data_IF_672911627401
#
_entry.id   IF_672911627401
#
_cell.length_a   1.000
_cell.length_b   1.000
_cell.length_c   1.000
_cell.angle_alpha   90.00
_cell.angle_beta   90.00
_cell.angle_gamma   90.00
#
_symmetry.space_group_name_H-M   'P 1'
#
loop_
_entity.id
_entity.type
_entity.pdbx_description
1 polymer ?
#
# COMPACT_ATOMS: atom_id res chain seq x y z
N UNK A 1 -12.66 -13.55 -17.56
CA UNK A 1 -11.52 -12.07 -18.08
C UNK A 1 -12.14 -11.36 -16.93
N UNK A 2 -12.52 -10.74 -16.54
CA UNK A 2 -12.96 -9.50 -15.18
C UNK A 2 -12.07 -10.29 -13.75
N UNK A 3 -12.37 -11.80 -13.40
CA UNK A 3 -11.98 -12.08 -12.09
C UNK A 3 -10.19 -11.83 -12.16
N UNK A 4 -10.03 -12.87 -13.47
CA UNK A 4 -8.35 -12.15 -13.61
C UNK A 4 -7.87 -11.00 -13.69
N UNK A 5 -8.32 -9.99 -14.27
CA UNK A 5 -7.38 -8.53 -13.80
C UNK A 5 -7.71 -8.62 -12.36
N UNK A 6 -8.68 -8.42 -11.69
CA UNK A 6 -8.97 -8.35 -10.48
C UNK A 6 -7.67 -8.49 -9.29
N UNK A 7 -7.65 -10.11 -10.04
CA UNK A 7 -6.35 -11.07 -9.03
C UNK A 7 -4.82 -10.22 -9.87
N UNK A 8 -4.88 -9.82 -10.91
CA UNK A 8 -3.70 -9.14 -11.12
C UNK A 8 -2.99 -8.03 -10.51
N UNK A 9 -4.70 -6.76 -10.58
CA UNK A 9 -4.11 -5.72 -9.48
C UNK A 9 -3.79 -5.41 -8.24
N UNK A 10 -4.18 -6.74 -7.40
CA UNK A 10 -4.03 -7.09 -6.43
C UNK A 10 -2.55 -7.56 -6.03
N UNK A 11 -2.31 -8.78 -7.15
CA UNK A 11 -0.65 -9.15 -7.55
C UNK A 11 0.27 -7.97 -7.81
N UNK A 12 -0.11 -7.00 -8.43
CA UNK A 12 0.72 -5.87 -8.74
C UNK A 12 1.01 -5.18 -7.48
N UNK A 13 -0.01 -4.75 -6.48
CA UNK A 13 -0.22 -3.82 -5.68
C UNK A 13 0.79 -4.66 -4.52
N UNK A 14 0.89 -5.64 -4.47
CA UNK A 14 1.94 -6.60 -3.11
C UNK A 14 3.38 -6.15 -3.92
N UNK A 15 3.31 -6.67 -5.40
CA UNK A 15 4.88 -6.57 -6.01
C UNK A 15 4.99 -5.35 -5.55
N UNK A 16 4.23 -4.13 -5.88
CA UNK A 16 4.84 -2.46 -5.92
C UNK A 16 5.20 -2.53 -4.66
N UNK A 17 4.28 -2.78 -3.20
CA UNK A 17 4.96 -2.84 -1.72
C UNK A 17 6.03 -3.29 -1.52
N UNK A 18 6.24 -4.62 -2.08
CA UNK A 18 7.73 -5.41 -2.22
C UNK A 18 9.09 -4.62 -2.53
N UNK A 19 8.66 -4.47 -3.57
CA UNK A 19 9.88 -3.30 -4.09
C UNK A 19 10.01 -1.88 -3.19
N UNK A 20 8.87 -1.54 -2.77
CA UNK A 20 9.23 -0.23 -1.76
C UNK A 20 9.67 -0.65 -0.33
N UNK A 21 9.41 -1.82 -0.17
CA UNK A 21 9.86 -2.27 1.10
C UNK A 21 11.05 -2.99 0.95
N UNK A 22 11.49 -3.48 -0.31
CA UNK A 22 12.88 -4.20 -0.24
C UNK A 22 13.85 -2.70 -0.60
N UNK A 23 13.28 -1.63 -1.22
CA UNK A 23 14.60 -0.82 -1.06
C UNK A 23 14.62 0.20 0.32
N UNK A 24 13.85 0.07 0.61
CA UNK A 24 13.89 0.24 2.47
C UNK A 24 14.72 -0.21 3.12
N UNK A 25 14.35 -1.49 3.00
CA UNK A 25 14.88 -2.52 4.44
C UNK A 25 16.12 -3.06 4.08
N UNK A 26 16.74 -3.53 2.23
CA UNK A 26 17.88 -3.77 2.20
C UNK A 26 18.99 -3.05 1.40
N UNK A 27 18.95 -2.03 0.57
CA UNK A 27 19.73 -0.90 0.71
C UNK A 27 20.82 -0.84 1.50
N UNK A 28 22.46 -0.83 0.63
CA UNK A 28 22.92 -0.26 1.15
C UNK A 28 23.00 1.01 2.06
N UNK A 29 23.72 1.40 3.22
CA UNK A 29 23.79 2.63 3.59
C UNK A 29 24.81 3.59 3.11
N UNK A 30 25.21 4.83 3.11
CA UNK A 30 26.53 5.89 2.59
C UNK A 30 27.14 5.08 3.41
N UNK A 31 28.51 5.46 3.11
CA UNK A 31 29.73 5.42 3.63
C UNK A 31 30.24 6.59 4.60
N UNK A 32 29.38 7.44 3.97
CA UNK A 32 29.89 8.94 4.92
C UNK A 32 29.42 9.14 6.11
N UNK A 33 30.47 9.30 7.24
CA UNK A 33 30.42 9.78 8.79
C UNK A 33 29.27 10.86 8.65
N UNK A 34 29.71 12.05 8.15
CA UNK A 34 29.08 13.06 8.30
C UNK A 34 27.43 13.18 7.79
N UNK A 35 27.06 11.90 7.54
CA UNK A 35 25.40 11.95 7.11
C UNK A 35 24.86 10.83 8.22
N UNK A 36 25.29 10.43 8.63
CA UNK A 36 25.21 8.86 9.74
C UNK A 36 24.94 10.02 11.10
N UNK A 37 25.97 10.89 11.65
CA UNK A 37 25.63 12.26 12.59
C UNK A 37 23.87 12.71 12.60
N UNK A 38 24.58 13.27 11.29
CA UNK A 38 23.03 14.41 10.75
C UNK A 38 21.70 13.50 10.40
N UNK A 39 21.86 12.22 10.26
CA UNK A 39 20.37 11.64 10.70
C UNK A 39 19.79 10.93 12.08
N UNK A 40 20.91 11.31 12.97
CA UNK A 40 20.83 10.80 14.09
C UNK A 40 20.76 9.46 14.64
N UNK A 41 22.20 9.18 13.68
CA UNK A 41 22.48 7.82 13.52
C UNK A 41 20.90 6.93 13.34
N UNK A 42 21.29 5.84 12.91
CA UNK A 42 20.17 4.07 12.61
C UNK A 42 18.90 4.84 13.49
N UNK A 43 18.67 5.59 14.62
CA UNK A 43 17.72 5.63 14.98
C UNK A 43 16.42 6.79 14.61
N UNK A 44 16.78 8.13 14.79
CA UNK A 44 15.83 8.95 13.86
C UNK A 44 15.22 8.22 12.76
N UNK A 45 15.89 7.73 11.50
CA UNK A 45 15.27 6.90 10.08
C UNK A 45 14.52 5.75 10.83
N UNK A 46 14.88 5.32 11.92
CA UNK A 46 14.42 3.48 12.37
C UNK A 46 13.12 4.11 12.75
N UNK A 47 12.33 5.59 13.23
CA UNK A 47 11.43 6.07 13.68
C UNK A 47 10.28 7.04 12.89
N UNK A 48 11.04 7.11 12.07
CA UNK A 48 10.01 8.29 11.01
C UNK A 48 10.00 7.86 10.03
N UNK A 49 10.39 6.33 9.26
CA UNK A 49 10.53 5.84 8.39
C UNK A 49 10.19 4.23 8.52
N UNK A 50 10.86 3.61 9.20
CA UNK A 50 10.64 2.20 9.14
C UNK A 50 9.85 1.44 9.98
N UNK A 51 9.30 2.74 10.93
CA UNK A 51 8.03 1.86 12.04
C UNK A 51 6.70 2.50 11.47
N UNK A 52 6.55 3.53 10.74
CA UNK A 52 5.62 3.54 9.91
C UNK A 52 5.42 2.77 8.48
N UNK A 53 6.41 2.39 8.15
CA UNK A 53 6.27 1.19 7.03
C UNK A 53 6.31 -0.15 7.37
N UNK A 54 6.62 -0.31 8.60
CA UNK A 54 6.17 -2.03 9.22
C UNK A 54 5.02 -2.03 9.78
N UNK A 55 3.97 -0.40 10.23
CA UNK A 55 2.97 -0.85 10.98
C UNK A 55 2.23 -0.88 9.87
N UNK A 56 2.37 -0.26 9.05
CA UNK A 56 1.54 -0.56 7.47
C UNK A 56 1.73 -1.53 6.88
N UNK A 57 2.91 -2.68 7.11
CA UNK A 57 2.76 -3.75 6.30
C UNK A 57 2.26 -4.97 7.31
N UNK A 58 2.08 -5.00 8.49
CA UNK A 58 0.69 -5.26 9.40
C UNK A 58 -0.30 -4.85 8.80
N UNK A 59 -0.94 -3.78 8.44
CA UNK A 59 -2.23 -3.16 8.13
C UNK A 59 -2.52 -3.62 6.89
N UNK A 60 -1.52 -3.93 5.50
CA UNK A 60 -1.87 -4.49 4.92
C UNK A 60 -1.78 -5.62 4.65
N UNK A 61 -0.77 -6.39 5.69
CA UNK A 61 -1.44 -7.99 5.47
C UNK A 61 -2.58 -8.38 6.30
N UNK A 62 -3.23 -7.88 7.07
CA UNK A 62 -4.07 -7.57 7.45
C UNK A 62 -5.26 -7.43 6.05
N UNK A 63 -5.52 -6.31 5.72
CA UNK A 63 -6.23 -6.26 4.03
C UNK A 63 -5.90 -6.84 3.41
N UNK A 64 -4.67 -7.68 3.01
CA UNK A 64 -4.45 -8.55 2.04
C UNK A 64 -5.26 -10.35 2.34
N UNK A 65 -4.95 -10.36 3.73
CA UNK A 65 -5.92 -11.96 4.11
C UNK A 65 -7.68 -11.92 4.08
N UNK A 66 -7.92 -10.47 4.73
CA UNK A 66 -9.55 -10.41 4.68
C UNK A 66 -9.93 -10.13 3.23
N UNK A 67 -8.72 -9.76 2.70
CA UNK A 67 -9.67 -9.34 1.58
C UNK A 67 -9.69 -10.34 0.12
N UNK A 68 -8.66 -11.31 0.63
CA UNK A 68 -8.73 -12.54 0.15
C UNK A 68 -9.55 -13.57 0.41
N UNK A 69 -10.33 -13.01 1.92
CA UNK A 69 -11.16 -14.46 2.67
C UNK A 69 -12.39 -13.94 1.98
N UNK A 70 -12.51 -12.67 1.74
CA UNK A 70 -14.03 -11.99 1.46
C UNK A 70 -14.08 -11.37 -0.24
N UNK A 71 -13.32 -12.27 -0.66
CA UNK A 71 -12.66 -12.17 -1.84
C UNK A 71 -13.58 -10.92 -2.68
N UNK A 72 -12.64 -10.10 -2.15
CA UNK A 72 -12.92 -8.54 -2.46
C UNK A 72 -10.99 -8.09 -2.89
N UNK A 73 -10.44 -8.61 -3.93
CA UNK A 73 -9.11 -8.01 -4.69
C UNK A 73 -9.25 -6.99 -5.07
N UNK A 74 -10.17 -6.70 -5.59
CA UNK A 74 -10.82 -4.69 -5.87
C UNK A 74 -9.84 -4.14 -4.84
N UNK A 75 -10.57 -3.95 -3.59
CA UNK A 75 -10.29 -3.28 -2.46
C UNK A 75 -8.99 -3.65 -1.65
N UNK A 76 -8.53 -4.89 -2.24
CA UNK A 76 -6.95 -5.08 -1.49
C UNK A 76 -6.21 -4.55 -2.49
N UNK A 77 -6.51 -4.13 -4.37
CA UNK A 77 -5.33 -3.39 -4.84
C UNK A 77 -5.38 -1.95 -4.65
N UNK A 78 -6.24 -1.35 -4.50
CA UNK A 78 -7.04 0.04 -4.07
C UNK A 78 -6.08 0.54 -2.52
N UNK A 79 -6.67 -0.24 -1.65
CA UNK A 79 -6.10 -0.16 -0.26
C UNK A 79 -4.38 -0.31 -0.21
N UNK A 80 -3.70 -1.68 -1.12
CA UNK A 80 -2.22 -1.73 -0.96
C UNK A 80 -1.87 -0.43 -2.14
N UNK A 81 -2.72 -0.11 -3.10
CA UNK A 81 -1.80 0.48 -3.89
C UNK A 81 -1.52 2.06 -4.25
N UNK A 82 -2.70 2.72 -2.93
CA UNK A 82 -2.69 3.75 -2.27
C UNK A 82 -1.99 4.03 -1.08
N UNK A 83 -1.40 2.79 -0.30
CA UNK A 83 -0.38 2.90 1.01
C UNK A 83 0.88 2.61 0.31
N UNK A 84 1.03 2.17 -0.81
CA UNK A 84 2.16 2.00 -1.95
C UNK A 84 2.51 3.32 -2.06
N UNK A 85 1.67 4.33 -2.76
CA UNK A 85 1.92 5.51 -3.21
C UNK A 85 2.67 6.54 -2.69
N UNK A 86 1.52 6.68 -1.37
CA UNK A 86 1.62 7.03 -0.24
C UNK A 86 2.65 7.28 0.80
N UNK A 87 2.89 5.92 1.22
CA UNK A 87 4.38 5.97 1.31
C UNK A 87 5.37 6.07 0.83
N UNK A 88 6.02 5.79 -0.63
CA UNK A 88 6.62 6.44 -1.56
C UNK A 88 6.68 7.94 -1.41
N UNK A 89 6.07 8.27 -1.71
CA UNK A 89 5.18 9.73 -1.80
C UNK A 89 6.17 10.64 -0.41
N UNK A 90 5.84 9.84 0.34
CA UNK A 90 6.24 10.27 1.88
C UNK A 90 7.79 10.57 1.83
N UNK A 91 8.40 9.37 1.99
CA UNK A 91 10.21 8.72 1.72
C UNK A 91 10.24 9.96 0.64
N UNK A 92 9.81 10.35 -0.60
CA UNK A 92 10.76 10.82 -1.20
C UNK A 92 10.35 12.26 -1.04
N UNK A 93 9.90 12.65 0.16
CA UNK A 93 9.92 13.99 0.61
C UNK A 93 10.72 14.14 1.96
N UNK A 94 11.84 12.90 2.36
CA UNK A 94 12.60 13.26 3.21
C UNK A 94 14.09 13.12 2.36
N UNK A 95 14.46 14.32 2.80
CA UNK A 95 15.66 14.82 1.51
C UNK A 95 16.90 13.83 2.46
N UNK A 96 17.45 14.02 3.70
CA UNK A 96 18.03 13.19 4.56
C UNK A 96 18.36 12.01 4.08
N UNK A 97 16.99 11.13 4.16
CA UNK A 97 16.78 9.49 3.74
C UNK A 97 17.72 9.16 2.50
N UNK A 98 17.34 10.09 1.47
CA UNK A 98 17.32 10.09 -0.35
C UNK A 98 19.17 10.44 -0.12
N UNK A 99 19.34 11.45 0.58
CA UNK A 99 21.09 11.09 0.47
C UNK A 99 21.53 9.91 1.18
N UNK A 100 21.36 9.73 2.43
CA UNK A 100 21.78 8.48 2.87
C UNK A 100 21.65 7.35 2.26
N UNK A 101 20.61 7.36 1.26
CA UNK A 101 20.51 5.79 0.64
C UNK A 101 20.66 6.26 -0.99
N UNK A 102 21.92 6.08 -1.87
CA UNK A 102 21.83 6.30 -2.87
C UNK A 102 20.99 5.37 -3.82
N UNK A 103 20.65 6.14 -4.76
CA UNK A 103 19.14 5.32 -6.03
C UNK A 103 17.87 4.78 -5.20
N UNK A 104 17.83 5.05 -3.70
CA UNK A 104 16.55 4.39 -2.84
C UNK A 104 15.58 5.76 -4.20
N UNK A 105 16.08 6.76 -4.15
CA UNK A 105 14.69 7.57 -5.37
C UNK A 105 14.17 6.69 -6.40
N UNK A 106 15.14 5.94 -7.36
CA UNK A 106 14.67 5.32 -8.78
C UNK A 106 13.98 4.37 -8.29
N UNK A 107 14.09 3.07 -7.10
CA UNK A 107 12.92 2.19 -6.82
C UNK A 107 12.22 2.82 -6.01
N UNK A 108 11.97 3.83 -5.07
CA UNK A 108 10.58 4.30 -4.78
C UNK A 108 9.99 4.68 -5.91
N UNK A 109 10.41 5.07 -6.80
CA UNK A 109 9.45 5.48 -8.19
C UNK A 109 9.00 4.24 -8.63
N UNK A 110 9.79 3.76 -9.15
CA UNK A 110 9.44 2.02 -9.53
C UNK A 110 8.19 1.47 -8.55
N UNK A 111 8.42 1.45 -7.67
CA UNK A 111 7.78 1.02 -6.08
C UNK A 111 6.42 1.88 -6.29
N UNK A 112 6.08 2.90 -6.86
CA UNK A 112 5.70 3.87 -6.71
C UNK A 112 4.27 3.66 -8.31
N UNK A 113 5.21 3.64 -9.31
CA UNK A 113 4.06 3.54 -10.44
C UNK A 113 3.45 2.05 -10.51
N UNK A 114 4.22 1.20 -9.73
CA UNK A 114 3.70 0.07 -10.14
C UNK A 114 2.11 -0.14 -9.14
N UNK A 115 2.81 0.40 -7.94
CA UNK A 115 1.17 1.05 -6.71
C UNK A 115 0.26 1.63 -7.98
N UNK A 116 0.41 2.48 -8.22
CA UNK A 116 0.06 3.40 -8.95
C UNK A 116 -0.98 2.99 -10.32
N UNK A 117 -0.36 2.26 -10.80
CA UNK A 117 -0.84 1.39 -11.66
C UNK A 117 -2.04 -0.01 -10.97
N UNK A 118 -1.38 -0.54 -10.33
CA UNK A 118 -2.32 -1.47 -9.16
C UNK A 118 -3.51 -0.68 -9.09
N UNK A 119 -3.51 0.58 -8.31
CA UNK A 119 -4.59 1.49 -7.92
C UNK A 119 -5.53 1.60 -8.61
N UNK A 120 -4.91 2.31 -10.12
CA UNK A 120 -5.99 2.29 -11.64
C UNK A 120 -6.60 1.10 -12.10
N UNK A 121 -5.85 -0.21 -11.53
CA UNK A 121 -7.03 -0.71 -12.40
C UNK A 121 -7.96 -1.58 -11.29
N UNK A 122 -7.57 -1.67 -9.99
CA UNK A 122 -8.54 -1.42 -9.08
C UNK A 122 -9.80 -0.68 -9.53
N UNK A 123 -9.58 0.32 -9.47
CA UNK A 123 -10.44 1.38 -9.80
C UNK A 123 -11.27 1.29 -10.68
N UNK A 124 -10.68 0.82 -12.18
CA UNK A 124 -11.51 0.52 -13.30
C UNK A 124 -12.08 -0.57 -13.21
N UNK A 125 -11.82 -1.63 -11.99
CA UNK A 125 -12.05 -3.23 -11.76
C UNK A 125 -13.77 -3.00 -10.81
N UNK A 126 -13.64 -2.29 -9.97
CA UNK A 126 -14.11 -1.64 -8.96
C UNK A 126 -15.79 -1.71 -9.33
N UNK A 127 -16.58 -2.72 -8.97
CA UNK A 127 -18.48 -2.57 -8.78
C UNK A 127 -18.76 -2.07 -7.53
N UNK A 128 -19.50 -1.01 -7.27
CA UNK A 128 -20.32 -1.32 -5.83
C UNK A 128 -21.39 -2.04 -6.36
N UNK A 129 -21.81 -2.86 -4.81
CA UNK A 129 -22.71 -3.96 -4.99
C UNK A 129 -23.60 -2.87 -4.60
N UNK A 130 -25.29 -3.52 -5.28
CA UNK A 130 -26.52 -2.97 -4.89
C UNK A 130 -26.34 -3.13 -3.62
N UNK A 131 -26.33 -1.72 -2.81
CA UNK A 131 -27.29 -1.62 -1.17
C UNK A 131 -28.51 -2.47 -1.37
N UNK A 132 -28.66 -4.12 -0.96
CA UNK A 132 -29.86 -4.59 -1.07
C UNK A 132 -31.07 -3.09 -0.09
N UNK A 133 -32.07 -2.97 -0.70
CA UNK A 133 -33.08 -2.24 0.08
C UNK A 133 -33.87 -3.46 0.64
N UNK A 134 -33.82 -3.66 2.14
CA UNK A 134 -34.44 -4.45 2.40
C UNK A 134 -35.99 -3.96 2.11
N UNK A 135 -36.77 -5.47 1.72
CA UNK A 135 -37.89 -4.97 1.11
C UNK A 135 -38.96 -4.63 2.33
N UNK A 136 -39.94 -3.71 2.54
CA UNK A 136 -40.22 -3.10 3.12
C UNK A 136 -41.54 -4.63 3.60
N UNK A 137 -41.25 -4.94 5.06
CA UNK A 137 -42.28 -6.11 5.50
C UNK A 137 -43.84 -5.49 5.24
N UNK A 138 -44.38 -6.51 4.91
CA UNK A 138 -45.50 -6.23 4.28
C UNK A 138 -46.17 -5.56 5.43
N UNK A 139 -46.55 -4.32 5.68
CA UNK A 139 -47.48 -4.42 6.84
C UNK A 139 -48.22 -4.78 7.51
N UNK A 140 -48.13 -5.72 8.48
CA UNK A 140 -49.08 -6.63 9.68
C UNK A 140 -50.31 -5.83 9.44
N UNK A 141 -51.49 -5.94 8.87
CA UNK A 141 -52.82 -5.76 8.60
C UNK A 141 -53.50 -5.55 9.96
N UNK A 142 -54.46 -5.06 10.48
CA UNK A 142 -54.71 -4.66 11.62
C UNK A 142 -55.86 -5.66 11.93
N UNK A 143 -55.67 -6.93 11.20
CA UNK A 143 -56.82 -8.32 10.92
C UNK A 143 -56.32 -9.72 10.92
N UNK A 144 -55.03 -9.42 11.52
CA UNK A 144 -54.35 -10.90 11.82
C UNK A 144 -54.23 -11.11 13.13
#
# INVERSE_FOLDING_TARGET
MVALTRWTAAALAAAGWLVVLHALCFRTPSTDPALDLDAGGAFALNVDVYLPAFGLSLVLLAVLVVGAAVRRPDVVALVLGLTTAGLAGWTLRQDLLRAYFPGLTAELLVGASIGMLALMLGVLTWRPRPVAVPAAAPAAGPYA
#
